data_IF_988217084318
#
_entry.id   IF_988217084318
#
_cell.length_a   1.000
_cell.length_b   1.000
_cell.length_c   1.000
_cell.angle_alpha   90.00
_cell.angle_beta   90.00
_cell.angle_gamma   90.00
#
_symmetry.space_group_name_H-M   'P 1'
#
loop_
_entity.id
_entity.type
_entity.pdbx_description
1 polymer ?
#
# COMPACT_ATOMS: atom_id res chain seq x y z
N UNK A 1 -7.12 17.10 -3.53
CA UNK A 1 -8.35 16.90 -2.60
C UNK A 1 -8.74 15.41 -2.78
N UNK A 2 -9.22 15.57 -1.45
CA UNK A 2 -9.45 14.34 -0.86
C UNK A 2 -10.47 13.30 -1.79
N UNK A 3 -10.57 12.66 -2.31
CA UNK A 3 -11.70 11.63 -2.63
C UNK A 3 -11.88 10.00 -1.96
N UNK A 4 -12.85 9.92 -1.28
CA UNK A 4 -13.19 8.72 -0.78
C UNK A 4 -14.33 8.08 -1.19
N UNK A 5 -14.67 6.23 -1.20
CA UNK A 5 -15.48 5.92 -1.69
C UNK A 5 -15.46 4.41 -1.14
N UNK A 6 -16.11 3.56 -0.76
CA UNK A 6 -16.35 2.05 -0.60
C UNK A 6 -15.03 1.76 0.72
N UNK A 7 -15.31 2.84 1.79
CA UNK A 7 -13.94 2.41 2.99
C UNK A 7 -12.54 3.08 2.09
N UNK A 8 -12.23 3.13 1.28
CA UNK A 8 -11.18 3.68 0.56
C UNK A 8 -10.76 5.39 0.01
N UNK A 9 -9.99 5.73 0.40
CA UNK A 9 -9.46 7.60 -0.22
C UNK A 9 -8.30 7.03 -0.97
N UNK A 10 -8.23 8.58 -1.94
CA UNK A 10 -7.15 8.80 -2.32
C UNK A 10 -7.04 10.43 -2.23
N UNK A 11 -5.73 11.08 -2.91
CA UNK A 11 -5.45 12.60 -2.97
C UNK A 11 -4.95 12.69 -4.26
N UNK A 12 -6.15 13.57 -4.99
CA UNK A 12 -5.80 13.58 -6.52
C UNK A 12 -5.49 15.58 -6.85
N UNK A 13 -4.84 15.85 -7.55
CA UNK A 13 -4.87 16.96 -7.89
C UNK A 13 -4.92 17.24 -9.35
N UNK A 14 -5.82 19.19 -9.73
CA UNK A 14 -5.70 18.97 -10.89
C UNK A 14 -4.49 19.67 -11.48
N UNK A 15 -4.64 19.05 -12.59
CA UNK A 15 -3.20 19.38 -13.78
C UNK A 15 -4.07 20.20 -14.83
N UNK A 16 -3.33 21.41 -15.03
CA UNK A 16 -3.64 22.26 -15.96
C UNK A 16 -3.74 21.62 -17.50
N UNK A 17 -4.70 21.05 -18.16
CA UNK A 17 -4.32 20.81 -19.96
C UNK A 17 -4.03 18.70 -19.94
N UNK A 18 -3.96 18.54 -18.33
CA UNK A 18 -3.40 17.59 -17.97
C UNK A 18 -4.69 16.58 -17.52
N UNK A 19 -4.80 15.56 -17.81
CA UNK A 19 -6.15 14.37 -16.49
C UNK A 19 -5.94 14.36 -15.11
N UNK A 20 -5.97 14.31 -14.42
CA UNK A 20 -5.85 14.55 -12.92
C UNK A 20 -5.11 13.51 -12.56
N UNK A 21 -3.89 14.28 -11.62
CA UNK A 21 -2.76 12.90 -10.91
C UNK A 21 -3.27 12.78 -9.51
N UNK A 22 -2.99 11.49 -9.40
CA UNK A 22 -3.22 10.90 -7.81
C UNK A 22 -1.43 11.44 -7.34
N UNK A 23 -1.75 12.12 -6.06
CA UNK A 23 -0.83 12.51 -5.38
C UNK A 23 -0.10 11.20 -4.11
N UNK A 24 -1.72 10.91 -3.56
CA UNK A 24 -1.62 10.10 -2.65
C UNK A 24 -2.04 8.53 -3.28
N UNK A 25 -1.86 7.44 -3.91
CA UNK A 25 -2.41 6.38 -4.28
C UNK A 25 -3.24 6.47 -3.70
N UNK A 26 -4.55 5.35 -4.18
CA UNK A 26 -5.73 4.57 -3.46
C UNK A 26 -5.37 3.68 -2.32
N UNK A 27 -5.68 3.60 -1.08
CA UNK A 27 -5.63 2.95 0.26
C UNK A 27 -6.83 2.95 1.27
N UNK A 28 -6.72 2.19 1.41
CA UNK A 28 -7.84 2.09 2.78
C UNK A 28 -8.21 2.65 3.53
N UNK A 29 -8.98 3.68 4.34
CA UNK A 29 -9.01 4.79 4.87
C UNK A 29 -9.52 4.49 6.42
N UNK A 30 -8.32 4.28 7.14
CA UNK A 30 -8.83 3.84 8.88
C UNK A 30 -7.95 5.07 9.65
N UNK A 31 -9.20 5.33 10.24
CA UNK A 31 -8.91 6.23 11.54
C UNK A 31 -8.51 8.17 10.79
N UNK A 32 -8.90 8.12 9.53
CA UNK A 32 -8.20 9.52 9.17
C UNK A 32 -7.54 9.25 8.16
N UNK A 33 -6.56 8.13 8.18
CA UNK A 33 -5.46 7.98 7.42
C UNK A 33 -5.46 6.57 6.27
N UNK A 34 -5.10 7.21 5.52
CA UNK A 34 -4.70 6.70 3.81
C UNK A 34 -3.92 5.60 4.37
N UNK A 35 -3.93 4.00 4.43
CA UNK A 35 -3.50 3.14 4.56
C UNK A 35 -2.75 2.12 3.56
N UNK A 36 -1.61 1.90 3.27
CA UNK A 36 -1.33 1.23 2.44
C UNK A 36 -0.82 -0.09 2.39
N UNK A 37 -1.22 -0.90 1.04
CA UNK A 37 -1.07 -2.34 1.25
C UNK A 37 0.15 -3.53 1.91
N UNK A 38 0.84 -3.90 2.80
CA UNK A 38 2.31 -4.40 3.10
C UNK A 38 1.48 -6.15 2.96
N UNK A 39 2.77 -6.31 2.46
CA UNK A 39 2.88 -7.58 2.42
C UNK A 39 3.89 -8.30 3.03
N UNK A 40 3.48 -9.15 4.50
CA UNK A 40 4.61 -10.08 5.22
C UNK A 40 5.29 -10.95 4.82
N UNK A 41 4.55 -12.09 3.64
CA UNK A 41 5.12 -13.28 2.62
C UNK A 41 4.08 -14.21 3.53
N UNK A 42 3.46 -14.04 4.53
CA UNK A 42 2.40 -15.21 4.86
C UNK A 42 0.87 -14.27 4.64
N UNK A 43 1.11 -13.18 4.82
CA UNK A 43 -0.48 -11.77 5.28
C UNK A 43 -0.33 -10.69 4.53
N UNK A 44 -1.11 -10.64 3.86
CA UNK A 44 -1.63 -8.82 3.52
C UNK A 44 -2.08 -8.45 5.19
N UNK A 45 -1.75 -7.04 4.97
CA UNK A 45 -1.41 -5.51 6.10
C UNK A 45 -2.10 -4.86 5.28
N UNK A 46 -3.15 -4.17 6.03
CA UNK A 46 -3.26 -2.76 5.53
C UNK A 46 -2.60 -1.73 6.85
N UNK A 47 -1.59 -0.98 6.47
CA UNK A 47 -0.41 -0.13 7.22
C UNK A 47 -0.83 1.34 7.28
N UNK A 48 -1.17 1.87 8.26
CA UNK A 48 -0.94 3.31 8.13
C UNK A 48 0.35 4.02 9.34
N UNK A 49 0.48 5.15 9.42
CA UNK A 49 0.91 5.40 10.43
C UNK A 49 1.03 4.88 11.64
N UNK A 50 -0.16 4.92 12.44
CA UNK A 50 -0.60 4.80 13.20
C UNK A 50 -1.31 3.16 13.99
N UNK A 51 -2.09 2.90 12.94
CA UNK A 51 -1.97 1.05 13.01
C UNK A 51 -2.04 0.23 11.82
N UNK A 52 -1.85 -0.92 12.41
CA UNK A 52 -1.55 -2.32 11.10
C UNK A 52 -2.52 -2.91 11.26
N UNK A 53 -3.28 -3.20 10.40
CA UNK A 53 -4.60 -4.43 10.46
C UNK A 53 -4.84 -5.41 9.25
N UNK A 54 -4.58 -6.42 9.58
CA UNK A 54 -5.09 -7.68 8.11
C UNK A 54 -6.03 -6.79 7.16
N UNK A 55 -5.02 -7.15 5.95
CA UNK A 55 -6.14 -6.73 4.84
C UNK A 55 -6.80 -7.96 4.86
N UNK A 56 -7.87 -8.02 4.91
CA UNK A 56 -9.29 -8.67 5.02
C UNK A 56 -9.46 -8.93 3.11
N UNK A 57 -10.34 -9.95 2.78
CA UNK A 57 -11.05 -10.04 1.54
C UNK A 57 -11.34 -9.15 1.08
N UNK A 58 -12.55 -8.46 2.33
CA UNK A 58 -13.76 -7.36 1.60
C UNK A 58 -12.78 -5.75 1.10
N UNK A 59 -11.43 -5.70 2.43
CA UNK A 59 -10.63 -4.38 1.91
C UNK A 59 -9.68 -4.46 0.51
N UNK A 60 -9.77 -5.77 0.58
CA UNK A 60 -8.86 -5.74 -0.86
C UNK A 60 -9.64 -5.56 -2.21
N UNK A 61 -11.23 -6.16 -2.09
CA UNK A 61 -12.15 -6.20 -3.08
C UNK A 61 -12.82 -4.65 -3.11
N UNK A 62 -12.51 -3.94 -2.16
CA UNK A 62 -13.10 -2.41 -1.41
C UNK A 62 -11.90 -1.45 -2.19
N UNK A 63 -10.95 -1.64 -2.15
CA UNK A 63 -9.82 -0.86 -2.90
C UNK A 63 -9.30 -1.45 -4.56
N UNK A 64 -9.67 -2.61 -4.81
CA UNK A 64 -9.65 -2.69 -5.98
C UNK A 64 -10.54 -1.71 -6.57
N UNK A 65 -11.54 -2.28 -6.72
CA UNK A 65 -13.00 -1.49 -7.65
C UNK A 65 -12.80 -0.05 -7.14
N UNK A 66 -12.32 0.69 -6.16
CA UNK A 66 -12.26 2.02 -6.03
C UNK A 66 -11.00 2.50 -6.71
N UNK A 67 -10.05 1.52 -6.55
CA UNK A 67 -8.75 2.41 -7.70
C UNK A 67 -9.14 2.19 -9.25
N UNK A 68 -9.49 1.17 -9.73
CA UNK A 68 -10.44 1.06 -11.40
C UNK A 68 -11.41 2.28 -11.52
N UNK A 69 -11.91 2.20 -10.75
CA UNK A 69 -13.27 3.49 -10.48
C UNK A 69 -12.72 4.78 -11.10
N UNK A 70 -11.45 5.15 -9.94
CA UNK A 70 -10.99 6.25 -9.90
C UNK A 70 -10.05 6.47 -11.30
N UNK A 71 -9.82 5.62 -11.66
CA UNK A 71 -8.53 5.62 -12.96
C UNK A 71 -9.39 5.81 -14.11
N UNK A 72 -10.74 5.06 -13.88
CA UNK A 72 -11.57 5.14 -15.30
C UNK A 72 -11.96 6.69 -14.74
N UNK A 73 -12.04 7.33 -14.08
CA UNK A 73 -12.40 8.40 -14.29
C UNK A 73 -11.71 10.01 -13.97
N UNK A 74 -10.20 9.80 -14.23
CA UNK A 74 -9.60 10.57 -13.77
C UNK A 74 -8.87 10.67 -15.52
N UNK A 75 -9.34 9.41 -16.09
CA UNK A 75 -8.78 9.22 -17.50
C UNK A 75 -6.78 8.60 -17.64
N UNK A 76 -6.97 7.98 -16.36
CA UNK A 76 -5.63 6.77 -16.31
C UNK A 76 -5.78 5.80 -17.28
N UNK A 77 -4.42 5.01 -17.66
CA UNK A 77 -4.18 4.08 -17.93
C UNK A 77 -4.51 2.90 -17.27
N UNK A 78 -5.20 2.08 -17.86
CA UNK A 78 -5.45 0.59 -16.83
C UNK A 78 -4.66 -0.36 -17.45
N UNK A 79 -3.85 -0.29 -16.32
CA UNK A 79 -2.69 -2.10 -16.40
C UNK A 79 -3.14 -3.05 -15.85
N UNK A 80 -2.69 -4.05 -16.93
CA UNK A 80 -3.36 -5.33 -16.80
C UNK A 80 -2.84 -6.24 -15.61
N UNK A 81 -1.95 -5.95 -14.77
CA UNK A 81 -1.31 -6.64 -13.59
C UNK A 81 -2.16 -6.12 -12.65
N UNK A 82 -2.82 -4.53 -12.61
CA UNK A 82 -3.41 -3.53 -11.79
C UNK A 82 -4.99 -4.16 -12.13
N UNK A 83 -5.20 -4.16 -13.16
CA UNK A 83 -6.93 -4.59 -13.41
C UNK A 83 -7.48 -6.25 -13.11
N UNK A 84 -6.47 -7.58 -12.81
CA UNK A 84 -6.66 -8.33 -12.44
C UNK A 84 -6.76 -8.79 -10.81
N UNK A 85 -6.54 -7.46 -10.07
CA UNK A 85 -7.01 -7.00 -8.61
C UNK A 85 -6.37 -6.48 -7.60
N UNK A 86 -6.20 -6.86 -6.27
CA UNK A 86 -5.60 -5.71 -5.60
C UNK A 86 -4.08 -6.14 -5.47
N UNK A 87 -2.45 -4.84 -5.97
CA UNK A 87 -1.53 -5.29 -5.89
C UNK A 87 -1.13 -5.04 -3.86
N UNK A 88 0.41 -5.32 -3.82
CA UNK A 88 0.51 -4.65 -2.66
C UNK A 88 1.99 -4.03 -2.83
N UNK A 89 1.16 -2.17 -2.16
CA UNK A 89 2.11 -1.46 -2.51
C UNK A 89 3.86 -1.99 -1.60
N UNK A 90 4.05 -2.38 -0.81
CA UNK A 90 5.32 -2.90 0.31
C UNK A 90 5.11 -4.40 0.16
N UNK A 91 6.33 -4.95 -0.39
CA UNK A 91 6.38 -6.59 0.41
C UNK A 91 7.67 -6.91 1.05
N UNK A 92 7.14 -6.84 2.37
CA UNK A 92 8.68 -7.09 3.48
C UNK A 92 8.48 -8.53 3.69
N UNK A 93 8.84 -9.51 3.51
CA UNK A 93 8.80 -10.76 3.19
C UNK A 93 9.58 -10.94 4.58
N UNK A 94 8.92 -11.90 5.24
CA UNK A 94 9.45 -12.60 6.85
C UNK A 94 10.61 -13.49 6.34
N UNK A 95 12.11 -13.26 7.14
CA UNK A 95 13.09 -13.98 6.90
C UNK A 95 12.69 -15.32 7.39
N UNK A 96 12.86 -16.38 6.41
CA UNK A 96 13.36 -18.00 7.43
C UNK A 96 14.87 -17.76 7.57
N UNK A 97 15.46 -17.00 7.25
CA UNK A 97 16.81 -17.24 7.96
C UNK A 97 17.12 -17.08 9.23
N UNK A 98 17.08 -17.39 10.29
CA UNK A 98 17.32 -16.81 11.73
C UNK A 98 16.00 -17.51 12.65
N UNK A 99 15.16 -17.87 11.65
CA UNK A 99 13.64 -18.29 12.80
C UNK A 99 13.80 -19.22 13.65
N UNK A 100 14.53 -19.86 13.04
CA UNK A 100 15.51 -21.58 13.93
C UNK A 100 15.83 -20.75 15.52
N UNK A 101 16.90 -19.77 15.84
CA UNK A 101 17.47 -19.00 16.49
C UNK A 101 16.61 -19.21 17.86
N UNK A 102 17.13 -19.50 19.43
CA UNK A 102 16.06 -18.68 20.18
C UNK A 102 15.80 -17.04 19.90
N UNK A 103 14.74 -16.70 20.67
CA UNK A 103 13.52 -15.65 20.44
C UNK A 103 14.89 -14.25 20.33
N UNK A 104 15.64 -14.48 21.34
CA UNK A 104 16.97 -13.22 21.96
C UNK A 104 17.62 -12.86 20.99
N UNK A 105 18.02 -13.92 20.11
CA UNK A 105 18.95 -13.95 19.05
C UNK A 105 17.74 -13.44 17.37
N UNK A 106 17.16 -13.62 17.55
CA UNK A 106 16.13 -13.23 16.02
C UNK A 106 16.43 -12.33 15.79
N UNK A 107 16.96 -11.96 14.20
CA UNK A 107 16.83 -10.14 13.95
C UNK A 107 15.41 -10.12 13.86
N UNK A 108 15.29 -8.31 14.04
CA UNK A 108 14.01 -7.79 13.71
C UNK A 108 13.27 -7.90 12.49
N UNK A 109 11.86 -8.56 12.52
CA UNK A 109 11.23 -8.36 11.32
C UNK A 109 11.72 -6.97 10.29
N UNK A 110 12.03 -7.54 8.61
CA UNK A 110 11.49 -6.25 7.99
C UNK A 110 10.79 -5.17 7.90
N UNK A 111 9.68 -5.74 8.51
CA UNK A 111 8.51 -4.83 8.31
C UNK A 111 8.59 -3.55 10.07
N UNK A 112 9.41 -4.04 10.75
CA UNK A 112 9.71 -3.21 12.39
C UNK A 112 11.29 -2.78 12.20
N UNK A 113 12.04 -2.79 11.29
CA UNK A 113 13.08 -2.24 11.29
C UNK A 113 12.56 -0.62 10.82
N UNK A 114 13.52 0.07 11.09
CA UNK A 114 13.14 1.39 10.35
C UNK A 114 13.40 1.73 9.40
N UNK A 115 12.52 2.70 8.51
CA UNK A 115 12.77 2.36 7.23
C UNK A 115 14.38 3.07 6.79
N UNK A 116 15.51 2.63 7.08
CA UNK A 116 16.56 2.97 6.04
C UNK A 116 15.93 4.45 5.36
N UNK A 117 16.81 5.47 5.80
CA UNK A 117 16.53 7.05 5.26
C UNK A 117 17.68 6.42 3.95
N UNK A 118 17.00 6.09 2.91
CA UNK A 118 17.83 6.26 1.88
C UNK A 118 18.74 7.20 1.70
N UNK A 119 20.07 7.15 2.06
CA UNK A 119 21.53 8.20 2.19
C UNK A 119 21.13 8.34 0.01
N UNK A 120 21.08 9.66 0.00
CA UNK A 120 20.59 10.35 -1.64
C UNK A 120 22.22 9.76 -2.26
N UNK A 121 22.25 8.77 -3.27
CA UNK A 121 23.01 8.72 -3.85
C UNK A 121 24.02 7.33 -4.02
N UNK A 122 22.97 6.09 -3.72
CA UNK A 122 23.86 4.79 -4.19
C UNK A 122 22.67 3.88 -4.97
N UNK A 123 22.91 4.21 -6.26
CA UNK A 123 22.47 3.02 -6.89
C UNK A 123 23.30 2.31 -7.41
N UNK A 124 22.72 0.88 -7.00
CA UNK A 124 23.60 -0.26 -7.40
C UNK A 124 23.14 -0.70 -9.05
#
# INVERSE_FOLDING_TARGET
MQVAKYGCAAIISAVKGAPAAMVVKPGVLIDGEIGHVLDRGYQKFIKTHSVTRPATAEYLRALHRFSEELRQAIGGISLYNESMGSVSDEYMYDRVKGRNLPESERPQPAWEQPVALGVPGEVK
#
